data_IF_783075458347
#
_entry.id   IF_783075458347
#
_cell.length_a   1.000
_cell.length_b   1.000
_cell.length_c   1.000
_cell.angle_alpha   90.00
_cell.angle_beta   90.00
_cell.angle_gamma   90.00
#
_symmetry.space_group_name_H-M   'P 1'
#
loop_
_entity.id
_entity.type
_entity.pdbx_description
1 polymer ?
#
# COMPACT_ATOMS: atom_id res chain seq x y z
N UNK A 1 -8.72 9.83 -26.64
CA UNK A 1 -8.13 8.25 -26.54
C UNK A 1 -8.83 8.02 -25.33
N UNK A 2 -8.88 6.46 -25.75
CA UNK A 2 -9.72 5.90 -24.31
C UNK A 2 -8.14 5.40 -23.69
N UNK A 3 -8.48 5.60 -21.95
CA UNK A 3 -7.58 5.47 -20.99
C UNK A 3 -7.42 3.36 -21.49
N UNK A 4 -6.26 3.49 -20.89
CA UNK A 4 -5.90 2.05 -20.83
C UNK A 4 -6.50 1.72 -19.41
N UNK A 5 -6.74 0.19 -19.39
CA UNK A 5 -6.75 -0.66 -17.92
C UNK A 5 -5.22 -0.81 -17.38
N UNK A 6 -5.17 -0.06 -16.82
CA UNK A 6 -3.54 0.14 -15.92
C UNK A 6 -3.69 -1.16 -14.88
N UNK A 7 -3.23 -2.13 -14.83
CA UNK A 7 -3.17 -2.89 -13.53
C UNK A 7 -2.11 -3.15 -12.80
N UNK A 8 -0.79 -1.99 -12.88
CA UNK A 8 0.46 -1.83 -12.41
C UNK A 8 0.20 -2.17 -10.83
N UNK A 9 1.56 -3.14 -9.75
CA UNK A 9 1.35 -2.91 -8.42
C UNK A 9 1.58 -1.47 -8.02
N UNK A 10 2.22 -0.60 -8.83
CA UNK A 10 2.74 0.35 -8.35
C UNK A 10 4.66 1.19 -8.89
N UNK A 11 4.20 2.50 -9.32
CA UNK A 11 3.04 3.10 -9.16
C UNK A 11 1.92 2.87 -9.55
N UNK A 12 0.48 3.01 -9.30
CA UNK A 12 -0.75 2.20 -9.51
C UNK A 12 -1.44 3.86 -10.39
N UNK A 13 -2.69 3.12 -11.22
CA UNK A 13 -3.40 4.17 -12.08
C UNK A 13 -4.36 4.86 -10.93
N UNK A 14 -4.25 6.11 -11.19
CA UNK A 14 -5.03 6.74 -10.43
C UNK A 14 -6.54 7.30 -10.93
N UNK A 15 -7.44 7.58 -9.71
CA UNK A 15 -8.91 7.96 -10.59
C UNK A 15 -9.15 8.66 -11.14
N UNK A 16 -9.89 8.84 -12.62
CA UNK A 16 -9.67 9.37 -13.74
C UNK A 16 -10.24 10.86 -13.06
N UNK A 17 -11.46 11.32 -11.98
CA UNK A 17 -11.80 12.52 -11.71
C UNK A 17 -10.28 13.46 -10.81
N UNK A 18 -9.95 12.49 -10.36
CA UNK A 18 -8.28 13.39 -9.47
C UNK A 18 -7.57 13.69 -10.46
N UNK A 19 -7.44 12.90 -11.82
CA UNK A 19 -6.33 13.50 -13.02
C UNK A 19 -6.88 15.14 -13.50
N UNK A 20 -8.42 14.61 -14.06
CA UNK A 20 -9.06 16.15 -14.45
C UNK A 20 -9.11 17.16 -13.60
N UNK A 21 -9.10 16.81 -12.39
CA UNK A 21 -9.02 17.96 -11.32
C UNK A 21 -7.55 18.81 -11.17
N UNK A 22 -7.00 17.73 -11.41
CA UNK A 22 -5.44 18.24 -10.92
C UNK A 22 -4.73 18.85 -12.44
N UNK A 23 -5.21 18.54 -13.50
CA UNK A 23 -5.28 18.99 -15.17
C UNK A 23 -5.39 20.36 -15.22
N UNK A 24 -7.08 20.70 -14.57
CA UNK A 24 -8.02 22.21 -14.24
C UNK A 24 -7.24 23.00 -13.91
N UNK A 25 -6.67 22.35 -12.58
CA UNK A 25 -5.76 23.25 -11.21
C UNK A 25 -4.08 23.42 -12.11
N UNK A 26 -3.91 22.72 -12.89
CA UNK A 26 -2.55 23.04 -13.16
C UNK A 26 -1.48 24.37 -13.49
N UNK A 27 -2.49 25.51 -14.15
CA UNK A 27 -1.80 26.56 -14.25
C UNK A 27 -2.30 27.51 -12.90
N UNK A 28 -3.09 27.31 -11.90
CA UNK A 28 -3.97 27.88 -11.26
C UNK A 28 -4.79 27.03 -10.72
N UNK A 29 -4.39 27.04 -9.14
CA UNK A 29 -4.34 26.32 -7.92
C UNK A 29 -5.30 26.93 -7.05
N UNK A 30 -6.15 26.67 -6.58
CA UNK A 30 -7.33 27.45 -5.35
C UNK A 30 -7.05 29.09 -6.01
N UNK A 31 -7.48 29.31 -7.36
CA UNK A 31 -7.14 30.86 -7.27
C UNK A 31 -6.30 31.39 -6.92
N UNK A 32 -5.15 30.75 -6.85
CA UNK A 32 -3.88 31.45 -6.23
C UNK A 32 -2.93 32.01 -7.62
N UNK A 33 -3.41 32.02 -8.56
CA UNK A 33 -2.17 32.49 -9.87
C UNK A 33 -1.73 31.87 -10.32
N UNK A 34 -1.09 30.26 -9.36
CA UNK A 34 0.22 29.76 -9.63
C UNK A 34 -0.37 28.14 -9.66
N UNK A 35 0.46 27.27 -10.47
CA UNK A 35 1.25 25.78 -10.15
C UNK A 35 1.12 25.58 -8.17
N UNK A 36 0.59 24.05 -7.89
CA UNK A 36 1.24 23.53 -6.50
C UNK A 36 2.59 23.57 -7.00
N UNK A 37 3.32 23.14 -8.07
CA UNK A 37 4.54 23.10 -8.46
C UNK A 37 5.37 23.85 -8.02
N UNK A 38 5.14 25.26 -8.56
CA UNK A 38 5.74 26.69 -8.03
C UNK A 38 5.52 26.94 -6.57
N UNK A 39 4.66 26.53 -5.54
CA UNK A 39 4.20 26.90 -4.83
C UNK A 39 5.26 27.03 -3.55
N UNK A 40 5.42 28.13 -2.80
CA UNK A 40 6.75 27.63 -1.64
C UNK A 40 5.63 26.87 -0.64
N UNK A 41 6.33 25.36 -0.32
CA UNK A 41 5.92 25.31 0.96
C UNK A 41 5.63 25.96 2.28
N UNK A 42 6.04 27.27 2.58
CA UNK A 42 6.39 28.62 3.55
C UNK A 42 5.04 29.36 3.79
N UNK A 43 4.21 28.92 2.23
CA UNK A 43 2.85 29.80 1.57
C UNK A 43 1.80 29.18 2.53
N UNK A 44 1.16 30.26 2.94
CA UNK A 44 -0.48 29.93 3.46
C UNK A 44 -1.15 29.03 2.79
N UNK A 45 -0.86 29.11 1.11
CA UNK A 45 -1.66 28.42 0.13
C UNK A 45 -1.60 26.58 0.44
N UNK A 46 0.09 26.72 0.35
CA UNK A 46 0.49 24.90 0.92
C UNK A 46 0.11 24.31 2.48
N UNK A 47 0.24 25.35 3.16
CA UNK A 47 0.12 25.29 4.56
C UNK A 47 -1.61 24.42 4.45
N UNK A 48 -2.57 25.30 3.67
CA UNK A 48 -3.95 25.03 3.38
C UNK A 48 -4.05 23.77 2.78
N UNK A 49 -3.23 23.29 1.72
CA UNK A 49 -3.32 21.99 1.01
C UNK A 49 -2.68 20.64 1.66
N UNK A 50 -1.74 21.17 3.07
CA UNK A 50 -1.27 20.30 3.70
C UNK A 50 -1.96 19.77 4.98
N UNK A 51 -2.29 20.83 5.42
CA UNK A 51 -3.88 20.74 6.64
C UNK A 51 -4.95 19.95 6.06
N UNK A 52 -5.43 20.21 4.80
CA UNK A 52 -6.87 19.57 4.36
C UNK A 52 -6.35 18.27 3.49
N UNK A 53 -4.81 18.02 3.91
CA UNK A 53 -4.44 16.75 2.97
C UNK A 53 -4.88 15.71 4.81
N UNK A 54 -4.33 16.39 5.77
CA UNK A 54 -3.99 15.74 7.05
C UNK A 54 -5.34 15.67 7.46
N UNK A 55 -6.47 16.39 7.19
CA UNK A 55 -7.57 16.68 7.83
C UNK A 55 -8.36 15.28 7.72
N UNK A 56 -8.43 15.49 6.35
CA UNK A 56 -9.02 14.40 5.44
C UNK A 56 -8.76 12.72 5.58
N UNK A 57 -7.36 12.36 5.93
CA UNK A 57 -6.97 11.29 6.40
C UNK A 57 -7.63 10.63 7.08
N UNK A 58 -7.25 11.66 8.17
CA UNK A 58 -7.47 11.64 9.85
C UNK A 58 -9.26 11.52 9.56
N UNK A 59 -10.29 12.27 8.96
CA UNK A 59 -11.28 11.64 8.96
C UNK A 59 -11.67 10.08 8.70
N UNK A 60 -10.95 10.34 7.44
CA UNK A 60 -11.30 9.01 6.52
C UNK A 60 -11.10 7.46 7.41
N UNK A 61 -9.70 7.30 7.67
CA UNK A 61 -9.37 6.89 8.83
C UNK A 61 -9.66 6.60 10.14
N UNK A 62 -10.32 7.44 10.29
CA UNK A 62 -10.82 7.82 11.88
C UNK A 62 -9.48 8.24 12.67
N UNK A 63 -8.78 8.70 12.50
CA UNK A 63 -7.25 8.38 13.06
C UNK A 63 -7.64 9.01 14.72
N UNK A 64 -7.22 8.42 15.93
CA UNK A 64 -7.62 8.83 17.16
C UNK A 64 -6.77 10.25 17.53
N UNK A 65 -6.71 11.41 18.53
CA UNK A 65 -6.14 12.17 18.44
C UNK A 65 -4.86 11.95 19.26
N UNK A 66 -4.24 10.53 19.78
CA UNK A 66 -3.34 10.62 19.81
C UNK A 66 -2.04 9.89 19.14
N UNK A 67 -2.74 10.06 17.66
CA UNK A 67 -1.36 9.85 16.59
C UNK A 67 -1.44 11.12 15.98
N UNK A 68 0.02 10.99 15.37
CA UNK A 68 0.35 11.91 14.70
C UNK A 68 0.54 11.74 13.06
N UNK A 69 0.11 11.91 12.39
CA UNK A 69 0.06 12.28 10.60
C UNK A 69 1.08 13.20 10.06
N UNK A 70 2.48 11.88 9.79
CA UNK A 70 3.74 12.50 8.81
C UNK A 70 3.99 12.37 7.42
N UNK A 71 4.12 13.06 6.63
CA UNK A 71 4.47 13.80 5.26
C UNK A 71 5.98 13.12 5.22
N UNK A 72 6.63 11.94 4.67
CA UNK A 72 7.62 11.67 4.38
C UNK A 72 8.43 11.82 3.10
N UNK A 73 9.35 11.38 2.78
CA UNK A 73 10.06 11.34 1.14
C UNK A 73 10.92 9.67 1.29
N UNK A 74 11.41 9.01 0.65
CA UNK A 74 12.29 7.56 0.62
C UNK A 74 11.50 6.75 0.23
N UNK A 75 10.23 6.71 0.27
CA UNK A 75 9.18 6.07 -0.09
C UNK A 75 8.99 4.97 1.11
N UNK A 76 8.47 3.78 1.07
CA UNK A 76 7.72 3.27 2.52
C UNK A 76 9.80 2.22 2.60
N UNK A 77 10.78 1.86 1.56
CA UNK A 77 11.82 1.48 1.84
C UNK A 77 13.09 2.05 2.69
N UNK A 78 12.79 3.55 2.92
CA UNK A 78 13.16 4.26 4.13
C UNK A 78 12.77 4.18 5.21
N UNK A 79 11.39 3.55 5.47
CA UNK A 79 10.70 3.52 6.49
C UNK A 79 11.27 1.99 7.53
N UNK A 80 11.73 1.05 6.28
CA UNK A 80 12.47 -0.26 6.68
C UNK A 80 13.90 0.21 8.10
N UNK A 81 14.72 1.28 7.47
CA UNK A 81 15.19 2.13 8.22
C UNK A 81 15.16 2.78 9.06
N UNK A 82 14.31 3.40 9.14
CA UNK A 82 13.66 4.85 10.31
C UNK A 82 12.88 4.14 11.13
N UNK A 83 12.15 3.36 10.93
CA UNK A 83 11.62 2.68 12.24
C UNK A 83 12.67 1.91 13.46
N UNK A 84 13.22 1.24 13.05
CA UNK A 84 14.46 0.61 14.41
C UNK A 84 15.24 1.63 14.53
N UNK A 85 15.51 2.75 14.03
CA UNK A 85 16.19 3.66 14.39
C UNK A 85 15.42 5.04 15.28
N UNK A 86 14.13 5.01 15.51
CA UNK A 86 13.18 5.37 16.49
C UNK A 86 12.29 4.55 17.26
N UNK A 87 12.54 3.04 17.27
CA UNK A 87 12.06 2.64 17.97
C UNK A 87 12.75 0.84 18.87
N UNK A 88 13.16 0.96 18.24
CA UNK A 88 14.49 -0.27 18.50
C UNK A 88 15.39 0.10 19.60
N UNK A 89 15.34 -0.48 20.89
CA UNK A 89 16.12 -0.91 22.04
C UNK A 89 16.52 -1.92 22.33
N UNK A 90 16.48 -2.83 21.99
CA UNK A 90 16.56 -3.98 22.05
C UNK A 90 16.61 -5.46 21.25
N UNK A 91 15.34 -5.36 20.91
CA UNK A 91 15.30 -6.47 20.01
C UNK A 91 13.45 -6.40 18.93
N UNK A 92 13.46 -6.96 17.89
CA UNK A 92 12.18 -6.89 16.85
C UNK A 92 12.23 -8.36 16.48
N UNK A 93 10.54 -8.40 16.85
CA UNK A 93 10.04 -9.98 16.60
C UNK A 93 9.05 -9.56 14.64
N UNK A 94 10.00 -10.18 13.90
CA UNK A 94 9.13 -10.32 12.95
C UNK A 94 8.42 -11.40 12.16
N UNK A 95 7.51 -10.87 11.12
CA UNK A 95 6.20 -12.41 10.95
C UNK A 95 6.88 -11.46 9.32
N UNK A 96 8.10 -12.75 8.42
CA UNK A 96 7.95 -12.34 7.07
C UNK A 96 7.58 -13.09 6.19
N UNK A 97 6.42 -12.51 5.15
CA UNK A 97 5.19 -12.97 4.43
C UNK A 97 5.82 -12.56 3.19
N UNK A 98 6.55 -12.21 2.95
CA UNK A 98 7.08 -11.66 1.41
C UNK A 98 8.45 -10.96 1.03
N UNK A 99 8.51 -10.57 0.29
CA UNK A 99 9.48 -9.44 -0.36
C UNK A 99 9.60 -8.59 0.68
N UNK A 100 8.70 -7.24 1.00
CA UNK A 100 8.70 -6.42 1.87
C UNK A 100 9.46 -6.52 3.08
N UNK A 101 8.41 -7.99 3.82
CA UNK A 101 9.51 -8.21 4.85
C UNK A 101 10.64 -8.78 4.97
N UNK A 102 11.09 -9.46 3.95
CA UNK A 102 12.56 -9.66 3.44
C UNK A 102 13.30 -8.35 3.32
N UNK A 103 12.66 -7.51 2.71
CA UNK A 103 13.64 -6.70 3.09
C UNK A 103 13.42 -5.43 4.36
N UNK A 104 12.75 -5.39 4.52
CA UNK A 104 12.88 -4.56 6.04
C UNK A 104 13.72 -5.36 7.42
N UNK A 105 13.86 -6.90 7.08
CA UNK A 105 14.35 -7.85 7.97
C UNK A 105 16.23 -7.36 7.59
N UNK A 106 15.97 -7.84 5.96
CA UNK A 106 17.41 -7.13 5.80
C UNK A 106 18.01 -5.51 6.60
N UNK A 107 17.19 -4.61 6.28
CA UNK A 107 17.86 -3.12 7.29
C UNK A 107 17.87 -3.40 8.69
N UNK A 108 16.61 -3.84 9.33
CA UNK A 108 16.60 -4.06 10.77
C UNK A 108 18.16 -4.83 11.31
N UNK A 109 18.25 -5.74 10.59
CA UNK A 109 19.40 -6.85 10.83
C UNK A 109 20.80 -6.00 11.05
N UNK A 110 20.71 -4.58 10.58
CA UNK A 110 22.03 -3.92 10.16
C UNK A 110 22.01 -2.98 11.79
N UNK A 111 21.10 -2.64 12.41
CA UNK A 111 20.76 -1.64 13.17
C UNK A 111 20.48 -2.52 14.76
N UNK A 112 20.34 -3.45 14.66
CA UNK A 112 19.81 -4.52 15.52
C UNK A 112 19.55 -5.52 15.56
N UNK A 113 19.04 -6.44 16.72
CA UNK A 113 18.54 -7.79 16.85
C UNK A 113 16.97 -8.51 16.07
N UNK A 114 17.05 -9.20 15.21
CA UNK A 114 15.66 -9.50 14.68
C UNK A 114 15.35 -11.23 15.14
N UNK A 115 14.10 -11.49 15.50
CA UNK A 115 13.86 -12.47 15.39
C UNK A 115 12.94 -12.47 14.18
N UNK A 116 12.68 -13.74 13.43
CA UNK A 116 11.84 -14.00 13.09
C UNK A 116 10.78 -14.96 13.17
N UNK A 117 9.82 -14.82 14.03
CA UNK A 117 8.72 -15.19 14.85
C UNK A 117 7.82 -16.96 13.74
N UNK A 118 7.89 -16.09 12.53
CA UNK A 118 7.35 -16.87 11.30
C UNK A 118 7.35 -16.79 10.39
N UNK A 119 7.88 -17.45 9.46
CA UNK A 119 7.75 -17.04 8.15
C UNK A 119 7.14 -18.39 6.71
N UNK A 120 6.19 -18.14 6.17
CA UNK A 120 5.58 -18.72 4.72
C UNK A 120 6.73 -19.28 3.74
N UNK A 121 8.29 -18.51 4.03
CA UNK A 121 9.12 -18.97 2.56
C UNK A 121 8.61 -20.01 1.97
N UNK A 122 8.49 -21.39 2.77
CA UNK A 122 9.06 -23.04 2.01
C UNK A 122 7.88 -22.71 1.20
N UNK A 123 6.77 -22.46 1.64
CA UNK A 123 5.76 -22.23 0.75
C UNK A 123 5.18 -21.30 0.02
N UNK A 124 6.34 -20.41 -0.56
CA UNK A 124 6.80 -19.44 -1.38
C UNK A 124 5.38 -18.28 -1.13
N UNK A 125 5.62 -18.03 0.25
CA UNK A 125 4.41 -16.97 0.61
C UNK A 125 2.68 -17.21 0.25
N UNK A 126 2.46 -18.48 0.18
CA UNK A 126 1.15 -18.85 -0.35
C UNK A 126 -0.10 -18.49 0.68
N UNK A 127 0.22 -18.10 1.91
CA UNK A 127 -0.36 -17.97 3.37
C UNK A 127 0.43 -17.13 4.32
N UNK A 128 -0.54 -16.55 5.15
CA UNK A 128 -0.12 -15.85 6.58
C UNK A 128 -0.20 -16.93 7.41
N UNK A 129 1.38 -17.00 8.60
CA UNK A 129 1.74 -18.02 8.74
C UNK A 129 0.41 -17.36 10.27
N UNK A 130 0.31 -17.80 11.29
CA UNK A 130 -0.31 -18.27 12.38
C UNK A 130 1.01 -17.82 13.44
N UNK A 131 0.53 -16.70 14.27
CA UNK A 131 1.67 -17.24 15.88
C UNK A 131 0.41 -17.26 16.45
N UNK A 132 1.24 -17.84 17.98
CA UNK A 132 0.83 -17.42 19.10
C UNK A 132 1.58 -16.38 20.28
N UNK A 133 0.89 -15.59 20.94
CA UNK A 133 1.75 -14.90 21.73
C UNK A 133 2.57 -15.11 22.38
N UNK A 134 3.05 -16.08 22.98
CA UNK A 134 4.10 -17.36 23.37
C UNK A 134 5.10 -17.54 22.62
N UNK A 135 4.70 -17.18 21.12
CA UNK A 135 5.61 -16.84 20.10
C UNK A 135 6.74 -15.96 19.95
N UNK A 136 6.37 -15.25 20.69
CA UNK A 136 6.90 -13.70 20.54
C UNK A 136 7.82 -13.59 21.78
N UNK A 137 9.31 -12.63 21.46
CA UNK A 137 10.17 -12.83 22.45
C UNK A 137 10.15 -11.80 23.63
N UNK A 138 10.02 -12.26 24.65
CA UNK A 138 10.10 -11.53 26.21
C UNK A 138 10.26 -10.33 26.14
N UNK A 139 11.69 -9.25 24.87
CA UNK A 139 12.65 -8.70 25.15
C UNK A 139 12.48 -7.39 23.89
N UNK A 140 11.17 -8.51 23.15
CA UNK A 140 10.88 -7.49 22.08
C UNK A 140 9.90 -5.70 21.95
N UNK A 141 10.49 -5.02 21.40
CA UNK A 141 10.50 -4.09 21.57
C UNK A 141 8.59 -3.62 20.70
N UNK A 142 8.84 -4.43 19.28
CA UNK A 142 7.50 -3.96 18.56
C UNK A 142 7.62 -5.68 17.82
N UNK A 143 6.71 -5.56 16.75
CA UNK A 143 6.15 -7.27 15.99
C UNK A 143 5.54 -6.28 14.88
N UNK A 144 6.19 -6.20 13.58
CA UNK A 144 6.80 -6.03 12.61
C UNK A 144 5.80 -6.96 11.53
N UNK A 145 5.05 -6.35 11.16
CA UNK A 145 4.23 -6.98 9.76
C UNK A 145 4.32 -6.10 8.86
N UNK A 146 3.99 -6.85 7.37
CA UNK A 146 3.43 -6.56 6.20
C UNK A 146 1.84 -6.98 5.56
N UNK A 147 1.00 -5.72 5.80
CA UNK A 147 -0.40 -6.01 6.40
C UNK A 147 -0.83 -6.86 4.91
N UNK A 148 -0.55 -6.57 3.79
CA UNK A 148 -0.84 -7.08 2.13
C UNK A 148 0.20 -7.22 1.90
N UNK A 149 0.36 -8.04 0.96
CA UNK A 149 1.59 -8.26 0.34
C UNK A 149 1.86 -8.98 -1.24
N UNK A 150 1.63 -7.40 -1.71
CA UNK A 150 1.67 -6.76 -2.98
C UNK A 150 2.30 -8.10 -4.35
N UNK A 151 3.26 -8.57 -3.76
CA UNK A 151 3.61 -9.49 -5.03
C UNK A 151 3.33 -10.90 -5.19
N UNK A 152 3.00 -11.37 -3.78
CA UNK A 152 1.92 -12.74 -3.14
C UNK A 152 0.68 -12.80 -3.34
N UNK A 153 -0.13 -11.92 -3.29
CA UNK A 153 -1.32 -11.62 -2.82
C UNK A 153 -2.21 -12.43 -1.93
N UNK A 154 -1.29 -12.23 -0.53
CA UNK A 154 -1.50 -12.76 0.99
C UNK A 154 -1.97 -11.09 1.34
N UNK A 155 -3.25 -11.20 2.49
CA UNK A 155 -3.00 -10.48 3.13
C UNK A 155 -4.04 -10.92 4.66
N UNK A 156 -3.42 -10.12 5.73
CA UNK A 156 -3.89 -10.39 6.79
C UNK A 156 -5.44 -10.18 7.20
N UNK A 157 -6.10 -11.21 7.84
CA UNK A 157 -7.62 -10.92 7.98
C UNK A 157 -7.50 -10.36 9.35
N UNK A 158 -6.85 -10.91 10.26
CA UNK A 158 -6.76 -10.99 11.91
C UNK A 158 -5.33 -10.57 12.04
N UNK A 159 -5.16 -9.65 12.94
CA UNK A 159 -3.99 -9.01 13.78
C UNK A 159 -2.91 -10.11 14.28
N UNK A 160 -2.09 -10.34 14.34
CA UNK A 160 -1.33 -11.37 14.97
C UNK A 160 -1.58 -10.38 16.54
N UNK A 161 -1.25 -11.57 17.61
CA UNK A 161 -1.03 -11.54 18.65
C UNK A 161 0.26 -10.51 19.25
N UNK A 162 -0.07 -9.78 19.72
CA UNK A 162 1.11 -8.42 20.47
C UNK A 162 1.16 -7.63 21.34
N UNK A 163 0.14 -8.62 22.58
CA UNK A 163 -0.15 -7.77 24.41
C UNK A 163 1.16 -7.80 24.51
N UNK A 164 1.47 -6.29 25.17
CA UNK A 164 2.77 -6.04 25.73
C UNK A 164 3.23 -5.39 24.91
N UNK A 165 3.37 -5.39 23.40
CA UNK A 165 4.02 -4.84 22.81
C UNK A 165 3.66 -4.07 21.12
N UNK A 166 4.15 -3.06 20.63
CA UNK A 166 4.18 -2.39 20.18
C UNK A 166 3.71 -3.27 18.69
N UNK A 167 3.07 -2.42 17.76
CA UNK A 167 2.47 -2.80 16.59
C UNK A 167 3.19 -2.42 15.48
N UNK A 168 4.10 -2.72 14.20
CA UNK A 168 4.40 -1.86 13.81
C UNK A 168 3.83 -2.15 11.82
N UNK A 169 2.92 -1.65 11.26
CA UNK A 169 2.69 -2.59 9.83
C UNK A 169 2.89 -1.68 8.85
N UNK A 170 3.26 -2.09 7.62
CA UNK A 170 3.81 -1.86 6.19
C UNK A 170 2.04 -2.23 5.87
N UNK A 171 1.11 -0.80 5.34
CA UNK A 171 -0.31 -1.09 4.81
C UNK A 171 0.01 -0.30 3.56
N UNK A 172 0.88 0.16 2.96
CA UNK A 172 1.36 0.53 1.57
C UNK A 172 0.66 -0.03 0.27
N UNK A 173 0.04 -1.45 0.45
CA UNK A 173 -0.99 -1.83 -0.30
C UNK A 173 -2.01 -2.14 -0.42
N UNK A 174 -2.47 -1.60 1.17
CA UNK A 174 -4.26 -2.19 1.61
C UNK A 174 -5.05 -0.64 2.35
N UNK A 175 -3.71 0.31 2.48
CA UNK A 175 -4.24 1.22 3.47
C UNK A 175 -5.48 2.11 2.32
N UNK A 176 -6.44 2.50 2.95
CA UNK A 176 -7.47 2.96 2.51
C UNK A 176 -8.47 2.00 1.49
N UNK A 177 -8.36 0.95 1.52
CA UNK A 177 -9.04 -0.16 0.52
C UNK A 177 -9.81 -0.38 1.64
N UNK A 178 -10.37 -0.44 3.07
CA UNK A 178 -11.29 -0.99 3.74
C UNK A 178 -11.08 -0.17 4.95
N UNK A 179 -11.92 -0.47 5.72
CA UNK A 179 -11.82 0.45 7.16
C UNK A 179 -11.06 -0.28 8.15
N UNK A 180 -9.72 0.40 8.39
CA UNK A 180 -9.02 0.06 9.34
C UNK A 180 -9.22 0.90 10.68
N UNK A 181 -9.10 -0.33 11.61
CA UNK A 181 -9.27 0.52 13.08
C UNK A 181 -7.31 0.38 13.29
N UNK A 182 -7.53 1.71 13.43
CA UNK A 182 -5.63 2.59 13.70
C UNK A 182 -5.35 2.42 14.90
N UNK A 183 -6.40 2.28 16.02
CA UNK A 183 -6.40 2.04 17.28
C UNK A 183 -5.49 0.73 17.93
N UNK A 184 -5.48 -0.06 17.05
CA UNK A 184 -4.89 -1.55 17.30
C UNK A 184 -3.37 -1.58 16.74
N UNK A 185 -2.98 -0.40 15.97
CA UNK A 185 -1.60 -0.14 15.44
C UNK A 185 -0.60 0.67 16.32
N UNK A 186 0.44 0.92 16.73
CA UNK A 186 1.41 1.61 17.19
C UNK A 186 1.74 2.88 16.10
N UNK A 187 2.18 2.25 15.22
CA UNK A 187 3.40 3.03 13.71
C UNK A 187 2.20 2.23 12.47
N UNK A 188 1.67 2.59 11.87
CA UNK A 188 1.47 2.85 10.24
C UNK A 188 2.01 3.00 9.30
N UNK A 189 2.64 2.73 8.17
CA UNK A 189 3.33 3.71 7.28
C UNK A 189 2.66 3.18 6.10
N UNK A 190 2.64 3.84 5.00
CA UNK A 190 2.57 3.33 3.36
C UNK A 190 3.41 4.40 2.33
N UNK A 191 3.72 3.51 1.67
CA UNK A 191 3.99 4.28 0.06
C UNK A 191 3.19 4.62 -0.81
N UNK A 192 2.74 6.33 -0.86
CA UNK A 192 1.77 6.80 -1.48
C UNK A 192 1.37 5.53 -3.35
N UNK A 193 2.56 5.68 -3.75
CA UNK A 193 2.25 5.34 -4.99
C UNK A 193 1.32 4.28 -5.39
N UNK A 194 0.50 3.99 -4.34
CA UNK A 194 -0.18 2.20 -4.92
C UNK A 194 -1.48 2.77 -4.69
N UNK A 195 -2.01 3.33 -3.75
CA UNK A 195 -3.54 3.32 -3.48
C UNK A 195 -3.88 5.01 -2.81
N UNK A 196 -2.97 5.78 -2.35
CA UNK A 196 -3.04 7.30 -1.99
C UNK A 196 -2.76 8.13 -2.70
N UNK A 197 -1.82 7.95 -4.12
CA UNK A 197 -1.84 8.70 -4.74
C UNK A 197 -0.55 8.83 -5.76
N UNK A 198 0.39 9.83 -5.99
CA UNK A 198 1.91 9.60 -7.07
C UNK A 198 3.31 8.87 -6.21
N UNK A 199 4.01 8.35 -6.88
CA UNK A 199 5.35 8.21 -6.33
C UNK A 199 5.94 9.22 -5.51
N UNK A 200 6.71 9.53 -4.47
CA UNK A 200 7.44 10.40 -3.99
C UNK A 200 6.99 10.86 -2.43
N UNK A 201 5.80 10.51 -2.03
CA UNK A 201 5.26 10.59 -1.09
C UNK A 201 4.95 9.52 -0.07
N UNK A 202 5.58 9.27 1.42
CA UNK A 202 5.80 8.36 2.13
C UNK A 202 4.69 9.02 3.45
N UNK A 203 3.15 8.25 3.90
CA UNK A 203 2.79 8.93 5.12
C UNK A 203 3.03 7.73 5.57
N UNK A 204 3.22 8.49 7.31
CA UNK A 204 3.43 7.74 8.69
C UNK A 204 2.00 8.15 9.73
N UNK A 205 1.96 7.38 10.06
CA UNK A 205 0.83 7.36 11.20
C UNK A 205 1.30 6.66 12.43
N UNK A 206 1.67 7.42 13.24
CA UNK A 206 2.48 6.61 14.54
C UNK A 206 1.41 7.68 15.83
N UNK A 207 2.00 6.60 16.79
CA UNK A 207 1.42 7.32 18.50
C UNK A 207 2.56 8.61 18.92
N UNK A 208 2.04 9.50 19.34
CA UNK A 208 2.23 10.72 19.80
C UNK A 208 3.44 10.33 20.84
N UNK A 209 3.12 9.36 21.61
CA UNK A 209 4.04 8.77 22.76
C UNK A 209 5.35 8.41 22.39
N UNK A 210 5.54 7.93 21.18
CA UNK A 210 6.40 6.80 20.37
C UNK A 210 7.69 8.13 19.89
N UNK A 211 6.77 9.22 19.74
CA UNK A 211 8.15 10.49 18.67
C UNK A 211 8.75 10.81 19.78
N UNK A 212 10.49 10.86 19.23
CA UNK A 212 11.20 11.41 20.18
C UNK A 212 11.97 10.27 21.04
N UNK A 213 11.86 8.59 20.73
CA UNK A 213 12.54 8.23 21.42
C UNK A 213 13.76 7.40 20.69
N UNK A 214 14.02 8.05 19.48
CA UNK A 214 15.59 8.20 18.80
C UNK A 214 16.79 8.55 19.55
N UNK A 215 17.60 8.06 19.59
CA UNK A 215 18.84 7.91 19.89
C UNK A 215 19.14 10.04 19.13
N UNK A 216 20.23 10.32 20.18
CA UNK A 216 20.28 12.09 20.02
C UNK A 216 21.10 11.93 18.55
N UNK A 217 21.81 10.78 17.93
CA UNK A 217 22.90 10.76 17.30
C UNK A 217 22.06 10.03 15.81
N UNK A 218 20.59 10.35 15.66
CA UNK A 218 19.95 9.85 14.61
C UNK A 218 20.15 11.07 13.84
N UNK A 219 20.37 10.98 12.39
CA UNK A 219 20.35 12.04 11.74
C UNK A 219 19.21 12.44 11.62
N UNK A 220 18.86 13.97 11.82
CA UNK A 220 17.89 14.70 11.38
C UNK A 220 16.36 14.30 10.59
N UNK A 221 17.21 13.84 9.27
CA UNK A 221 15.79 13.85 8.51
C UNK A 221 15.64 12.06 8.71
N UNK A 222 16.06 11.31 9.26
CA UNK A 222 15.86 9.58 9.69
C UNK A 222 15.22 9.95 11.10
N UNK A 223 14.90 10.85 11.83
CA UNK A 223 14.44 11.14 12.98
C UNK A 223 12.51 11.79 13.02
N UNK A 224 11.60 10.73 13.50
CA UNK A 224 10.39 11.16 13.59
C UNK A 224 10.17 12.19 14.18
N UNK A 225 11.12 13.05 15.37
CA UNK A 225 10.63 14.32 15.67
C UNK A 225 11.05 15.33 15.15
N UNK A 226 12.04 15.43 14.31
CA UNK A 226 12.12 16.50 12.88
C UNK A 226 11.04 16.77 12.48
N UNK A 227 10.05 15.68 11.47
CA UNK A 227 8.97 15.68 11.34
C UNK A 227 7.76 16.66 11.72
N UNK A 228 7.99 15.99 13.42
CA UNK A 228 6.17 16.35 13.64
C UNK A 228 6.54 17.76 14.20
N UNK A 229 8.00 18.17 15.30
CA UNK A 229 7.73 19.59 15.27
C UNK A 229 7.95 20.16 14.13
N UNK A 230 7.95 20.03 12.83
CA UNK A 230 7.72 21.18 11.72
C UNK A 230 6.58 20.69 10.40
N UNK A 231 6.05 20.24 11.24
CA UNK A 231 4.16 19.58 10.83
C UNK A 231 4.97 19.05 9.28
N UNK A 232 6.07 18.10 9.12
CA UNK A 232 6.73 17.66 7.83
C UNK A 232 7.18 18.17 6.65
N UNK A 233 7.56 19.74 7.10
CA UNK A 233 8.23 20.61 6.53
C UNK A 233 9.13 21.40 7.22
N UNK A 234 10.08 20.35 7.40
CA UNK A 234 11.19 20.67 7.80
C UNK A 234 12.25 20.91 6.35
N UNK A 235 12.20 20.07 5.53
CA UNK A 235 12.84 20.82 4.46
C UNK A 235 11.60 20.68 3.80
N UNK A 236 11.63 21.25 1.89
CA UNK A 236 10.82 21.42 1.05
C UNK A 236 10.31 19.96 0.98
N UNK A 237 8.94 20.08 1.05
CA UNK A 237 8.65 18.42 1.13
C UNK A 237 8.02 18.02 -0.53
N UNK A 238 7.52 16.92 -0.82
CA UNK A 238 6.83 16.35 -2.21
C UNK A 238 5.11 17.48 -2.27
N UNK A 239 5.95 18.45 -2.77
CA UNK A 239 4.36 19.52 -2.86
C UNK A 239 3.48 18.71 -3.40
N UNK A 240 3.32 18.82 -4.82
CA UNK A 240 2.87 18.65 -5.93
C UNK A 240 1.65 16.50 -5.28
N UNK A 241 3.23 15.75 -4.71
CA UNK A 241 2.87 14.62 -4.27
C UNK A 241 2.02 14.72 -3.24
N UNK A 242 1.48 15.60 -2.31
CA UNK A 242 0.96 16.09 -1.24
C UNK A 242 -0.73 16.36 -1.51
N UNK A 243 -0.64 17.28 -2.67
CA UNK A 243 -2.06 17.67 -3.61
C UNK A 243 -2.70 16.73 -4.21
N UNK A 244 -1.81 15.89 -4.74
CA UNK A 244 -2.92 14.70 -5.60
C UNK A 244 -3.32 14.10 -4.37
N UNK A 245 -2.47 13.42 -3.26
CA UNK A 245 -2.90 12.69 -2.14
C UNK A 245 -3.99 13.43 -1.81
N UNK A 246 -4.34 14.52 -1.45
CA UNK A 246 -5.08 15.28 -0.91
C UNK A 246 -6.53 15.34 -1.71
N UNK A 247 -6.02 14.92 -3.00
CA UNK A 247 -7.43 14.74 -3.94
C UNK A 247 -7.87 13.69 -4.24
N UNK A 248 -6.93 12.54 -4.05
CA UNK A 248 -7.69 10.96 -3.67
C UNK A 248 -8.23 11.14 -2.52
N UNK A 249 -7.85 11.51 -1.70
CA UNK A 249 -8.64 11.45 0.02
C UNK A 249 -10.16 12.19 -0.39
N UNK A 250 -10.02 13.37 -1.58
CA UNK A 250 -11.66 14.08 -1.68
C UNK A 250 -12.10 13.16 -2.74
N UNK A 251 -11.81 12.77 -3.56
CA UNK A 251 -12.37 12.00 -4.30
C UNK A 251 -12.70 10.78 -3.35
N UNK A 252 -12.53 10.19 -2.58
CA UNK A 252 -12.71 9.04 -1.20
C UNK A 252 -14.21 9.80 -0.74
N UNK A 253 -13.93 10.67 -0.32
CA UNK A 253 -15.03 11.59 0.53
C UNK A 253 -16.34 11.65 -0.36
N UNK A 254 -16.04 12.60 -1.63
CA UNK A 254 -16.58 12.87 -2.02
C UNK A 254 -17.63 12.57 -3.22
N UNK A 255 -16.80 11.26 -3.95
CA UNK A 255 -17.14 10.48 -5.05
C UNK A 255 -17.46 9.07 -4.75
N UNK A 256 -16.44 8.40 -3.79
CA UNK A 256 -17.30 7.27 -3.15
C UNK A 256 -17.82 7.01 -2.07
N UNK A 257 -17.41 8.21 -1.17
CA UNK A 257 -19.01 8.46 0.07
C UNK A 257 -18.05 7.72 0.95
N UNK A 258 -16.68 7.65 1.16
CA UNK A 258 -15.84 7.36 2.68
C UNK A 258 -15.56 5.78 2.10
N UNK A 259 -15.11 4.92 3.50
CA UNK A 259 -14.03 4.03 3.41
C UNK A 259 -15.27 2.67 2.99
N UNK A 260 -16.01 2.55 3.77
CA UNK A 260 -17.57 1.70 3.69
C UNK A 260 -18.07 1.15 2.45
N UNK A 261 -17.91 2.38 1.65
CA UNK A 261 -18.10 2.22 0.19
C UNK A 261 -17.07 1.47 -0.56
N UNK A 262 -15.95 2.13 -0.65
CA UNK A 262 -14.85 1.73 -1.36
C UNK A 262 -14.52 0.13 -0.74
N UNK A 263 -14.85 -0.54 0.42
CA UNK A 263 -14.25 -1.40 1.17
C UNK A 263 -15.22 -2.44 0.29
N UNK A 264 -16.63 -1.79 -0.17
CA UNK A 264 -18.13 -2.79 -0.81
C UNK A 264 -17.01 -3.09 -2.13
N UNK A 265 -16.88 -1.79 -2.89
CA UNK A 265 -16.41 -1.79 -4.01
C UNK A 265 -15.38 -2.87 -4.33
N UNK A 266 -14.34 -2.53 -3.57
CA UNK A 266 -12.91 -3.64 -4.11
C UNK A 266 -13.22 -4.78 -3.54
N UNK A 267 -14.24 -5.56 -2.31
CA UNK A 267 -14.40 -6.69 -2.25
C UNK A 267 -15.47 -7.53 -3.58
N UNK A 268 -16.38 -6.51 -4.00
CA UNK A 268 -16.86 -6.81 -5.10
C UNK A 268 -15.92 -7.12 -6.70
N UNK A 269 -14.87 -6.36 -6.58
CA UNK A 269 -14.09 -6.60 -8.04
C UNK A 269 -13.18 -7.95 -7.78
N UNK A 270 -12.40 -7.62 -6.32
CA UNK A 270 -12.13 -9.20 -5.80
C UNK A 270 -12.72 -10.22 -6.13
N UNK A 271 -14.13 -10.07 -5.75
CA UNK A 271 -14.90 -11.58 -5.56
C UNK A 271 -15.13 -11.82 -7.15
N UNK A 272 -15.25 -11.10 -8.32
CA UNK A 272 -15.80 -11.36 -9.53
C UNK A 272 -14.14 -11.87 -9.62
N UNK A 273 -13.44 -11.56 -9.75
CA UNK A 273 -11.96 -12.21 -10.47
C UNK A 273 -11.94 -13.12 -9.95
N UNK A 274 -11.92 -13.30 -8.37
CA UNK A 274 -11.32 -14.82 -7.81
C UNK A 274 -12.68 -16.24 -8.54
N UNK A 275 -13.56 -15.44 -8.29
CA UNK A 275 -14.98 -16.14 -9.12
C UNK A 275 -14.74 -16.88 -9.71
N UNK A 276 -13.74 -16.30 -10.76
CA UNK A 276 -13.47 -16.56 -12.28
C UNK A 276 -12.22 -17.70 -12.24
N UNK A 277 -11.07 -17.15 -11.82
CA UNK A 277 -10.02 -17.94 -11.25
C UNK A 277 -10.47 -18.97 -11.18
N UNK A 278 -11.05 -19.28 -9.52
CA UNK A 278 -11.51 -20.56 -9.11
C UNK A 278 -12.18 -21.81 -10.31
N UNK A 279 -13.40 -20.74 -11.24
CA UNK A 279 -13.78 -21.39 -12.20
C UNK A 279 -13.16 -22.13 -13.11
N UNK A 280 -12.05 -21.47 -13.43
CA UNK A 280 -11.24 -21.88 -14.95
C UNK A 280 -10.54 -23.20 -14.82
N UNK A 281 -10.49 -24.09 -15.65
CA UNK A 281 -9.57 -24.79 -16.09
C UNK A 281 -8.18 -24.93 -16.71
N UNK A 282 -8.27 -23.09 -17.18
CA UNK A 282 -6.52 -22.56 -17.65
C UNK A 282 -6.16 -21.91 -16.19
N UNK A 283 -6.50 -20.91 -15.47
CA UNK A 283 -6.00 -19.87 -14.57
C UNK A 283 -5.98 -20.89 -13.25
N UNK A 284 -5.25 -20.13 -12.41
CA UNK A 284 -5.12 -20.76 -10.68
C UNK A 284 -4.59 -19.75 -10.09
N UNK A 285 -4.67 -19.81 -8.96
CA UNK A 285 -4.44 -18.77 -7.80
C UNK A 285 -3.64 -19.47 -6.88
N UNK A 286 -2.27 -19.18 -6.64
CA UNK A 286 -1.65 -20.19 -5.41
C UNK A 286 -1.95 -19.92 -3.86
N UNK A 287 -2.55 -18.56 -3.80
CA UNK A 287 -3.21 -17.93 -2.53
C UNK A 287 -4.32 -18.70 -1.98
N UNK A 288 -3.73 -19.44 -0.35
CA UNK A 288 -4.55 -20.09 0.89
C UNK A 288 -6.11 -19.25 0.35
N UNK A 289 -7.33 -19.54 0.37
CA UNK A 289 -8.54 -18.71 0.33
C UNK A 289 -8.41 -17.79 0.97
N UNK A 290 -8.67 -18.29 2.39
CA UNK A 290 -8.54 -17.75 3.81
C UNK A 290 -7.81 -16.17 3.75
N UNK A 291 -6.58 -16.30 3.04
CA UNK A 291 -5.51 -15.04 2.66
C UNK A 291 -5.14 -14.18 2.12
N UNK A 292 -6.35 -14.66 0.83
CA UNK A 292 -6.81 -14.07 -0.31
C UNK A 292 -6.46 -12.22 0.07
N UNK A 293 -5.76 -11.80 -0.74
CA UNK A 293 -5.76 -10.22 -1.00
C UNK A 293 -6.72 -9.71 -1.79
N UNK A 294 -7.71 -8.75 -1.63
CA UNK A 294 -8.31 -7.76 -2.16
C UNK A 294 -7.78 -6.62 -3.18
N UNK A 295 -7.01 -6.36 -3.18
CA UNK A 295 -6.07 -5.43 -4.05
C UNK A 295 -5.29 -5.89 -4.75
N UNK A 296 -4.76 -6.83 -4.42
CA UNK A 296 -3.40 -7.84 -5.70
C UNK A 296 -3.73 -8.87 -5.82
N UNK A 297 -3.96 -9.67 -6.97
CA UNK A 297 -4.54 -10.85 -7.46
C UNK A 297 -3.21 -11.62 -8.46
N UNK A 298 -2.61 -12.26 -8.10
CA UNK A 298 -1.89 -13.07 -8.76
C UNK A 298 -2.30 -14.40 -9.21
N UNK A 299 -2.14 -14.49 -10.25
CA UNK A 299 -2.36 -15.59 -11.00
C UNK A 299 -1.45 -16.64 -12.18
N UNK A 300 -1.63 -18.13 -12.51
CA UNK A 300 -1.21 -18.30 -13.23
C UNK A 300 -1.90 -19.19 -14.32
N UNK A 301 -1.36 -19.53 -15.67
CA UNK A 301 -1.57 -20.67 -16.35
C UNK A 301 -0.78 -22.45 -16.22
N UNK A 302 0.54 -22.16 -15.31
CA UNK A 302 1.03 -23.56 -15.06
C UNK A 302 1.82 -23.37 -16.75
N UNK A 303 1.73 -22.62 -17.54
CA UNK A 303 2.70 -22.88 -18.45
C UNK A 303 3.48 -21.22 -18.61
N UNK A 304 4.72 -21.11 -18.60
CA UNK A 304 5.67 -19.62 -19.01
C UNK A 304 4.87 -19.33 -20.43
N UNK A 305 5.14 -19.75 -21.15
CA UNK A 305 5.06 -19.52 -23.01
C UNK A 305 3.31 -19.00 -22.96
N UNK A 306 2.71 -19.56 -22.15
CA UNK A 306 1.10 -19.22 -22.49
C UNK A 306 1.18 -17.83 -21.08
N UNK A 307 1.81 -17.57 -20.20
CA UNK A 307 1.78 -16.44 -19.45
C UNK A 307 2.16 -15.59 -20.21
N UNK A 308 3.39 -15.77 -20.97
CA UNK A 308 4.21 -14.75 -21.86
C UNK A 308 2.97 -14.59 -22.91
N UNK A 309 2.48 -15.06 -23.26
CA UNK A 309 1.47 -15.03 -24.24
C UNK A 309 0.29 -14.02 -24.25
N UNK A 310 -0.27 -14.42 -23.24
CA UNK A 310 -0.82 -13.43 -22.13
C UNK A 310 -0.92 -12.29 -22.15
N UNK A 311 0.13 -11.87 -21.60
CA UNK A 311 0.46 -10.60 -21.54
C UNK A 311 0.65 -10.11 -22.56
N UNK A 312 1.07 -10.34 -23.46
CA UNK A 312 1.34 -9.42 -24.90
C UNK A 312 -0.02 -8.94 -24.96
N UNK A 313 -0.57 -10.45 -25.34
CA UNK A 313 -1.84 -10.14 -25.92
C UNK A 313 -3.36 -9.14 -25.25
N UNK A 314 -3.00 -9.46 -24.15
CA UNK A 314 -3.62 -8.25 -23.07
C UNK A 314 -3.15 -7.15 -23.16
N UNK A 315 -2.02 -6.77 -23.42
CA UNK A 315 -1.47 -5.28 -23.43
C UNK A 315 -1.89 -4.64 -25.26
N UNK A 316 -2.01 -5.26 -26.05
CA UNK A 316 -2.94 -5.28 -27.20
C UNK A 316 -4.49 -4.72 -27.18
N UNK A 317 -5.24 -5.70 -25.92
CA UNK A 317 -6.50 -5.38 -25.54
C UNK A 317 -6.60 -4.36 -24.57
N UNK A 318 -5.44 -3.24 -24.66
CA UNK A 318 -5.32 -1.98 -23.71
C UNK A 318 -5.68 -2.85 -22.30
N UNK A 319 -5.29 -3.66 -21.95
CA UNK A 319 -4.86 -4.46 -20.41
C UNK A 319 -3.84 -4.03 -20.16
N UNK A 320 -2.92 -3.62 -19.13
CA UNK A 320 -1.26 -3.29 -19.63
C UNK A 320 -0.89 -3.01 -17.73
N UNK A 321 0.09 -3.64 -17.78
CA UNK A 321 1.32 -3.98 -16.53
C UNK A 321 0.56 -4.96 -15.80
N UNK A 322 -0.03 -6.52 -16.48
CA UNK A 322 -0.61 -7.29 -15.84
C UNK A 322 0.66 -8.27 -15.69
N UNK A 323 1.28 -8.57 -16.00
CA UNK A 323 3.07 -9.73 -16.07
C UNK A 323 3.17 -9.55 -14.32
N UNK A 324 2.87 -10.51 -13.87
CA UNK A 324 3.22 -11.14 -12.49
C UNK A 324 4.69 -10.58 -12.05
N UNK A 325 5.14 -10.43 -10.78
CA UNK A 325 6.38 -10.12 -10.89
C UNK A 325 7.16 -11.35 -10.52
N UNK A 326 8.92 -11.00 -11.08
CA UNK A 326 9.98 -12.48 -11.72
C UNK A 326 9.74 -13.19 -10.58
N UNK A 327 9.69 -13.72 -9.27
CA UNK A 327 9.83 -14.12 -8.24
C UNK A 327 8.38 -14.94 -8.00
N UNK A 328 7.66 -14.84 -8.66
CA UNK A 328 5.88 -15.27 -8.64
C UNK A 328 5.89 -16.08 -10.23
N UNK A 329 6.16 -15.32 -11.67
CA UNK A 329 5.46 -15.44 -12.42
C UNK A 329 4.26 -14.83 -12.97
N UNK A 330 3.48 -15.64 -13.97
CA UNK A 330 2.56 -15.57 -14.13
C UNK A 330 2.13 -13.63 -14.73
N UNK A 331 0.46 -13.96 -13.84
CA UNK A 331 0.06 -12.57 -14.12
C UNK A 331 -0.16 -11.88 -13.01
N UNK A 332 -0.36 -10.87 -12.83
CA UNK A 332 -0.88 -9.83 -10.94
C UNK A 332 -1.59 -9.28 -11.52
N UNK A 333 -3.16 -9.03 -11.54
CA UNK A 333 -4.20 -8.14 -11.27
C UNK A 333 -4.16 -6.71 -10.13
N UNK A 334 -3.57 -5.64 -10.12
CA UNK A 334 -3.42 -4.69 -8.94
C UNK A 334 -4.97 -4.47 -9.21
N UNK A 335 -5.54 -4.86 -8.40
CA UNK A 335 -7.45 -3.86 -8.60
C UNK A 335 -7.39 -2.58 -7.24
N UNK A 336 -5.99 -2.01 -7.09
CA UNK A 336 -6.71 -0.79 -5.99
C UNK A 336 -7.74 -0.08 -6.08
N UNK A 337 -8.05 0.83 -5.54
CA UNK A 337 -9.23 1.84 -5.62
C UNK A 337 -10.10 2.44 -6.84
N UNK A 338 -8.21 3.02 -7.21
CA UNK A 338 -8.51 3.61 -8.59
C UNK A 338 -8.99 2.89 -9.55
N UNK A 339 -8.61 1.27 -10.13
CA UNK A 339 -9.54 0.28 -10.71
C UNK A 339 -10.58 0.17 -10.59
N UNK A 340 -11.12 0.85 -11.85
CA UNK A 340 -12.88 0.77 -12.08
C UNK A 340 -13.59 -0.63 -11.63
N UNK A 341 -14.51 -1.05 -11.90
CA UNK A 341 -15.03 -2.10 -11.23
C UNK A 341 -14.82 -3.06 -13.42
N UNK A 342 -15.58 -1.86 -14.30
CA UNK A 342 -15.10 -2.27 -15.87
C UNK A 342 -14.02 -2.53 -15.92
N UNK A 343 -13.38 -2.36 -15.20
CA UNK A 343 -11.50 -2.52 -15.45
C UNK A 343 -11.15 -3.90 -14.79
N UNK A 344 -11.98 -4.42 -14.30
CA UNK A 344 -11.76 -5.91 -13.84
C UNK A 344 -12.74 -6.89 -14.70
N UNK A 345 -13.91 -5.81 -15.36
CA UNK A 345 -14.98 -6.86 -16.14
C UNK A 345 -14.32 -6.89 -17.62
N UNK A 346 -13.39 -6.52 -17.98
CA UNK A 346 -12.91 -6.07 -18.88
C UNK A 346 -11.75 -6.95 -18.69
N UNK A 347 -11.15 -7.47 -18.04
CA UNK A 347 -9.70 -8.20 -17.97
C UNK A 347 -10.52 -9.39 -17.70
N UNK A 348 -11.71 -9.81 -17.37
CA UNK A 348 -12.43 -11.16 -16.81
C UNK A 348 -12.71 -11.84 -17.93
N UNK A 349 -13.74 -10.55 -19.09
CA UNK A 349 -14.08 -11.03 -20.22
C UNK A 349 -12.55 -11.46 -21.80
N UNK A 350 -11.37 -10.51 -21.52
CA UNK A 350 -10.27 -11.12 -22.65
C UNK A 350 -10.18 -12.71 -21.68
N UNK A 351 -10.07 -13.03 -20.35
CA UNK A 351 -9.28 -14.12 -19.69
C UNK A 351 -10.41 -14.98 -20.54
N UNK A 352 -11.70 -14.81 -20.38
CA UNK A 352 -12.69 -15.77 -20.88
C UNK A 352 -12.55 -16.28 -22.67
N UNK A 353 -12.21 -15.15 -23.27
CA UNK A 353 -11.60 -15.10 -24.83
C UNK A 353 -10.34 -16.31 -24.72
N UNK A 354 -9.23 -15.72 -24.10
CA UNK A 354 -8.22 -16.10 -23.91
C UNK A 354 -7.84 -17.65 -24.14
N UNK A 355 -8.91 -18.10 -22.77
CA UNK A 355 -9.02 -19.28 -22.21
C UNK A 355 -9.76 -20.80 -23.34
N UNK A 356 -10.67 -19.74 -23.60
CA UNK A 356 -11.64 -20.42 -24.92
C UNK A 356 -10.84 -20.64 -26.27
N UNK A 357 -9.30 -19.90 -26.62
CA UNK A 357 -8.72 -20.18 -27.68
C UNK A 357 -7.23 -20.53 -27.69
N UNK A 358 -7.16 -20.94 -26.22
CA UNK A 358 -5.90 -21.30 -25.53
C UNK A 358 -5.77 -22.98 -25.13
N UNK A 359 -6.90 -23.10 -24.41
CA UNK A 359 -7.19 -24.43 -23.83
C UNK A 359 -7.80 -25.50 -24.63
N UNK A 360 -6.86 -26.16 -24.77
CA UNK A 360 -7.66 -27.66 -25.60
C UNK A 360 -7.93 -28.67 -24.22
N UNK A 361 -9.24 -29.05 -24.48
CA UNK A 361 -9.42 -29.91 -23.39
C UNK A 361 -9.09 -31.75 -23.85
#
# INVERSE_FOLDING_TARGET
MTRVYNFSAGPACLPEWVLKKAASEMLDAHNSGMSVMEMSHRSSEFQDIIDTCKARLKRLMNIPDEYEILFLQGGASLQFTMIPLNLEKHNVDLINTGQWTKKALKEHEKLGKVNVVASSAEDNFTYIPKIRQEDLSEDSDYVYICENNTIYGTKYKELPPHEGKLLVADLSSCILSERTDVSKYDLIFAGAQKNMGPAGLTVVIIKKDLIGLADEKTPSMLNYKTYADNDSMFNTPPTYAIYICGLVLEWLETQIGGLENMEKINRQKAKLLYDYIDASKLYSNPVAKEDRSYTNVPFVTGDKDLDAKFVKEAKEAGIVNIKGHRTVGGMRASIYNAMPLEGVEALIAFMKKFEEENYNA
#
